data_IF_713620734790
#
_entry.id   IF_713620734790
#
_cell.length_a   1.000
_cell.length_b   1.000
_cell.length_c   1.000
_cell.angle_alpha   90.00
_cell.angle_beta   90.00
_cell.angle_gamma   90.00
#
_symmetry.space_group_name_H-M   'P 1'
#
loop_
_entity.id
_entity.type
_entity.pdbx_description
1 polymer ?
#
# COMPACT_ATOMS: atom_id res chain seq x y z
N UNK A 1 -1.91 -74.65 45.24
CA UNK A 1 -0.48 -74.51 45.07
C UNK A 1 0.01 -74.58 43.87
N UNK A 2 0.84 -74.09 43.02
CA UNK A 2 1.61 -72.97 42.93
C UNK A 2 1.41 -72.37 41.66
N UNK A 3 1.62 -70.70 41.73
CA UNK A 3 1.54 -69.82 40.44
C UNK A 3 2.79 -69.17 40.38
N UNK A 4 3.93 -69.83 39.55
CA UNK A 4 4.78 -68.68 39.25
C UNK A 4 4.84 -68.50 37.39
N UNK A 5 4.65 -67.03 37.53
CA UNK A 5 5.07 -66.85 36.03
C UNK A 5 5.30 -65.29 36.16
N UNK A 6 6.44 -65.27 35.79
CA UNK A 6 7.25 -63.24 36.08
C UNK A 6 6.57 -62.35 34.87
N UNK A 7 6.14 -60.99 35.69
CA UNK A 7 6.12 -60.18 34.96
C UNK A 7 7.06 -59.29 34.98
N UNK A 8 8.03 -59.12 33.78
CA UNK A 8 8.46 -58.52 33.15
C UNK A 8 7.82 -56.85 33.03
N UNK A 9 8.29 -55.54 33.80
CA UNK A 9 7.40 -54.78 33.17
C UNK A 9 8.44 -53.67 32.49
N UNK A 10 8.02 -53.67 31.38
CA UNK A 10 8.81 -53.37 30.19
C UNK A 10 7.82 -51.70 29.84
N UNK A 11 8.32 -50.91 30.89
CA UNK A 11 7.69 -49.18 30.51
C UNK A 11 8.61 -48.83 29.49
N UNK A 12 7.07 -49.10 28.17
CA UNK A 12 7.54 -47.89 26.68
C UNK A 12 7.34 -46.57 27.43
N UNK A 13 8.24 -45.75 27.65
CA UNK A 13 8.92 -44.40 27.66
C UNK A 13 8.33 -44.00 25.82
N UNK A 14 7.08 -43.64 25.67
CA UNK A 14 6.56 -43.07 24.58
C UNK A 14 6.80 -41.59 24.46
N UNK A 15 8.60 -41.65 23.94
CA UNK A 15 8.94 -40.08 23.69
C UNK A 15 7.83 -39.16 22.21
N UNK A 16 6.82 -38.69 22.92
CA UNK A 16 6.39 -37.91 21.56
C UNK A 16 7.24 -37.08 21.00
N UNK A 17 7.42 -36.93 20.37
CA UNK A 17 8.38 -35.90 19.29
C UNK A 17 7.60 -35.24 19.13
N UNK A 18 7.51 -33.88 19.80
CA UNK A 18 6.78 -32.76 19.31
C UNK A 18 7.67 -32.59 18.48
N UNK A 19 7.99 -32.79 16.72
CA UNK A 19 7.89 -32.04 15.69
C UNK A 19 7.44 -30.52 15.50
N UNK A 20 8.27 -29.33 16.49
CA UNK A 20 8.42 -28.45 16.34
C UNK A 20 8.28 -28.16 14.72
N UNK A 21 7.74 -28.23 14.01
CA UNK A 21 8.67 -27.59 12.66
C UNK A 21 8.02 -25.51 12.49
N UNK A 22 9.56 -25.64 12.85
CA UNK A 22 9.80 -24.26 12.10
C UNK A 22 8.69 -23.97 10.92
N UNK A 23 7.91 -22.56 11.12
CA UNK A 23 7.35 -22.30 9.81
C UNK A 23 8.34 -21.99 8.92
N UNK A 24 8.35 -22.82 7.54
CA UNK A 24 9.41 -22.81 6.68
C UNK A 24 9.39 -20.94 6.23
N UNK A 25 10.40 -20.70 6.28
CA UNK A 25 10.82 -18.91 6.24
C UNK A 25 10.02 -18.96 4.68
N UNK A 26 8.95 -19.31 4.02
CA UNK A 26 8.74 -18.72 2.61
C UNK A 26 9.50 -17.58 1.80
N UNK A 27 10.35 -18.37 1.44
CA UNK A 27 11.11 -17.13 0.49
C UNK A 27 10.78 -16.54 -0.73
N UNK A 28 10.90 -15.47 -0.61
CA UNK A 28 10.29 -14.83 -1.81
C UNK A 28 11.05 -15.35 -2.96
N UNK A 29 10.32 -16.01 -3.86
CA UNK A 29 10.63 -16.30 -5.28
C UNK A 29 11.60 -15.29 -6.02
N UNK A 30 12.63 -15.54 -5.98
CA UNK A 30 13.98 -14.89 -6.63
C UNK A 30 13.66 -14.50 -7.94
N UNK A 31 13.71 -13.49 -9.09
CA UNK A 31 12.80 -13.53 -10.02
C UNK A 31 14.63 -13.57 -11.00
N UNK A 32 14.32 -14.58 -12.28
CA UNK A 32 15.53 -15.09 -12.91
C UNK A 32 15.40 -13.70 -13.72
N UNK A 33 17.03 -14.04 -13.93
CA UNK A 33 17.77 -12.96 -15.40
C UNK A 33 16.54 -13.01 -16.73
N UNK A 34 16.18 -14.16 -16.91
CA UNK A 34 15.31 -14.02 -18.71
C UNK A 34 13.96 -12.80 -18.35
N UNK A 35 13.63 -13.28 -16.81
CA UNK A 35 12.29 -12.82 -16.70
C UNK A 35 12.54 -10.94 -16.49
N UNK A 36 14.00 -10.50 -15.97
CA UNK A 36 14.34 -9.41 -15.86
C UNK A 36 14.48 -8.26 -17.05
N UNK A 37 15.34 -9.66 -18.31
CA UNK A 37 15.29 -8.80 -19.58
C UNK A 37 14.50 -8.68 -20.16
N UNK A 38 13.17 -9.63 -20.14
CA UNK A 38 11.97 -9.43 -20.49
C UNK A 38 11.31 -8.14 -20.06
N UNK A 39 11.10 -8.17 -18.60
CA UNK A 39 10.73 -6.90 -18.24
C UNK A 39 11.28 -5.34 -19.15
N UNK A 40 12.65 -5.27 -18.48
CA UNK A 40 13.41 -4.74 -19.53
C UNK A 40 13.25 -4.61 -21.14
N UNK A 41 13.14 -4.99 -21.49
CA UNK A 41 12.43 -5.63 -22.89
C UNK A 41 10.99 -4.39 -23.15
N UNK A 42 10.02 -4.62 -22.19
CA UNK A 42 8.62 -4.18 -22.35
C UNK A 42 8.69 -2.72 -21.85
N UNK A 43 9.89 -2.98 -20.80
CA UNK A 43 10.19 -1.00 -20.57
C UNK A 43 10.49 0.14 -21.81
N UNK A 44 10.96 -0.85 -22.59
CA UNK A 44 11.63 -0.28 -23.62
C UNK A 44 10.11 -0.27 -24.72
N UNK A 45 10.14 -0.95 -25.19
CA UNK A 45 8.90 -1.53 -26.48
C UNK A 45 7.65 -0.27 -26.16
N UNK A 46 6.86 0.19 -24.86
CA UNK A 46 5.90 0.82 -24.44
C UNK A 46 6.57 2.38 -23.92
N UNK A 47 7.66 2.52 -24.20
CA UNK A 47 8.37 3.99 -23.89
C UNK A 47 7.93 4.24 -22.56
N UNK A 48 8.77 3.17 -21.62
CA UNK A 48 8.32 3.78 -20.19
C UNK A 48 9.60 4.64 -19.89
N UNK A 49 9.39 5.70 -19.13
CA UNK A 49 10.76 6.20 -18.33
C UNK A 49 10.54 5.93 -16.78
N UNK A 50 11.25 5.05 -16.13
CA UNK A 50 11.10 4.75 -15.17
C UNK A 50 11.86 3.31 -14.33
N UNK A 51 11.46 2.77 -13.21
CA UNK A 51 12.61 1.73 -13.00
C UNK A 51 11.07 0.53 -12.69
N UNK A 52 11.41 -0.20 -12.89
CA UNK A 52 10.87 -1.49 -12.37
C UNK A 52 11.45 -2.36 -10.92
N UNK A 53 10.71 -2.49 -10.30
CA UNK A 53 11.61 -3.67 -9.11
C UNK A 53 10.74 -4.86 -8.99
N UNK A 54 11.60 -5.98 -9.00
CA UNK A 54 11.23 -7.32 -8.92
C UNK A 54 12.08 -7.86 -7.89
N UNK A 55 11.88 -9.35 -7.50
CA UNK A 55 12.26 -9.54 -6.16
C UNK A 55 13.45 -10.43 -6.74
N UNK A 56 14.58 -9.84 -5.63
CA UNK A 56 15.93 -10.15 -5.81
C UNK A 56 16.40 -11.62 -4.54
N UNK A 57 17.52 -11.63 -4.23
CA UNK A 57 18.34 -12.41 -2.89
C UNK A 57 17.25 -11.74 -1.79
N UNK A 58 16.88 -12.15 -0.66
CA UNK A 58 17.04 -12.01 0.67
C UNK A 58 16.01 -10.93 0.89
N UNK A 59 14.79 -10.67 0.00
CA UNK A 59 13.30 -9.57 -0.21
C UNK A 59 13.77 -8.29 -0.27
N UNK A 60 15.45 -8.50 -0.92
CA UNK A 60 15.89 -7.14 -1.81
C UNK A 60 15.60 -7.21 -3.41
N UNK A 61 15.30 -5.92 -3.60
CA UNK A 61 14.76 -5.66 -4.83
C UNK A 61 15.89 -5.63 -5.71
N UNK A 62 15.74 -6.35 -6.78
CA UNK A 62 16.47 -6.20 -8.36
C UNK A 62 15.82 -4.73 -8.81
N UNK A 63 16.51 -3.91 -9.60
CA UNK A 63 15.93 -2.77 -10.22
C UNK A 63 16.04 -3.00 -11.62
N UNK A 64 15.28 -2.80 -11.81
CA UNK A 64 15.19 -2.82 -14.08
C UNK A 64 14.98 -0.86 -14.35
N UNK A 65 15.98 -0.47 -14.89
CA UNK A 65 16.28 0.79 -14.95
C UNK A 65 15.68 1.10 -16.84
N UNK A 66 15.00 1.78 -17.13
CA UNK A 66 14.99 2.47 -18.51
C UNK A 66 14.81 4.20 -18.67
N UNK A 67 15.27 4.90 -19.04
CA UNK A 67 15.67 6.26 -19.77
C UNK A 67 14.88 6.81 -20.79
N UNK A 68 13.91 7.35 -20.76
CA UNK A 68 13.56 7.65 -22.45
C UNK A 68 13.73 9.13 -22.32
N UNK A 69 14.90 9.90 -21.82
CA UNK A 69 15.48 10.88 -22.13
C UNK A 69 17.09 10.99 -21.13
N UNK A 70 17.29 11.82 -21.93
CA UNK A 70 18.96 12.66 -21.63
C UNK A 70 18.82 13.89 -20.36
N UNK A 71 17.71 13.77 -20.01
CA UNK A 71 17.68 15.09 -18.79
C UNK A 71 17.64 14.43 -17.53
N UNK A 72 18.84 14.66 -16.83
CA UNK A 72 18.81 14.53 -15.59
C UNK A 72 17.76 14.25 -14.64
N UNK A 73 17.13 15.37 -14.53
CA UNK A 73 16.39 16.42 -13.66
C UNK A 73 14.82 14.94 -14.07
N UNK A 74 14.88 14.81 -15.17
CA UNK A 74 13.30 13.66 -15.44
C UNK A 74 13.94 12.25 -15.19
N UNK A 75 15.17 11.93 -14.72
CA UNK A 75 15.84 10.56 -15.01
C UNK A 75 15.27 10.02 -13.53
N UNK A 76 14.33 9.09 -13.31
CA UNK A 76 13.58 7.97 -12.07
C UNK A 76 14.46 7.45 -11.87
N UNK A 77 14.84 6.82 -10.21
CA UNK A 77 15.95 6.34 -9.64
C UNK A 77 14.90 5.43 -8.30
N UNK A 78 15.45 4.32 -8.05
CA UNK A 78 14.88 3.68 -6.80
C UNK A 78 14.88 4.13 -5.66
N UNK A 79 16.22 4.88 -5.61
CA UNK A 79 16.50 5.19 -3.87
C UNK A 79 16.26 6.95 -3.92
N UNK A 80 15.22 7.53 -4.86
CA UNK A 80 14.91 8.44 -4.90
C UNK A 80 13.44 8.85 -4.50
N UNK A 81 13.03 9.91 -3.85
CA UNK A 81 11.71 10.44 -3.36
C UNK A 81 10.93 10.10 -4.57
N UNK A 82 9.54 9.58 -4.73
CA UNK A 82 8.85 9.50 -5.78
C UNK A 82 7.23 9.57 -5.24
N UNK A 83 6.72 10.60 -5.55
CA UNK A 83 4.90 10.89 -5.49
C UNK A 83 4.40 9.51 -5.66
N UNK A 84 3.72 8.74 -4.19
CA UNK A 84 2.94 7.49 -4.32
C UNK A 84 1.73 7.73 -4.69
N UNK A 85 1.65 8.33 -4.64
CA UNK A 85 -0.23 8.74 -4.81
C UNK A 85 -0.67 7.52 -4.20
N UNK A 86 -2.31 7.12 -5.01
CA UNK A 86 -2.46 6.43 -4.16
C UNK A 86 -2.57 5.03 -3.55
N UNK A 87 -0.87 4.39 -3.95
CA UNK A 87 -0.24 3.17 -3.09
C UNK A 87 0.20 3.81 -1.67
N UNK A 88 0.36 5.37 -1.56
CA UNK A 88 -0.30 5.14 0.25
C UNK A 88 -1.24 4.92 1.11
N UNK A 89 -2.33 4.57 0.28
CA UNK A 89 -3.76 3.80 0.76
C UNK A 89 -3.33 2.60 1.85
N UNK A 90 -2.34 1.70 1.14
CA UNK A 90 -1.73 0.70 1.92
C UNK A 90 -1.14 1.06 3.02
N UNK A 91 -0.25 2.27 2.88
CA UNK A 91 0.67 2.79 4.58
C UNK A 91 -0.31 3.25 5.37
N UNK A 92 -1.82 3.48 5.18
CA UNK A 92 -2.92 4.03 6.01
C UNK A 92 -3.46 2.54 6.52
N UNK A 93 -3.81 1.82 5.43
CA UNK A 93 -4.55 0.68 5.86
C UNK A 93 -3.52 0.10 6.60
N UNK A 94 -2.47 -0.52 6.96
CA UNK A 94 -1.55 -0.98 7.40
C UNK A 94 -1.80 -0.60 9.10
N UNK A 95 -1.67 1.29 8.90
CA UNK A 95 -2.01 2.32 9.93
C UNK A 95 -2.77 1.47 10.67
N UNK A 96 -4.45 1.92 10.47
CA UNK A 96 -5.46 1.43 11.05
C UNK A 96 -5.31 -0.60 11.31
N UNK A 97 -4.75 -1.40 10.49
CA UNK A 97 -4.75 -2.55 10.95
C UNK A 97 -3.98 -2.76 12.79
N UNK A 98 -2.86 -1.79 12.77
CA UNK A 98 -2.17 -1.76 13.43
C UNK A 98 -2.72 -1.37 14.83
N UNK A 99 -3.55 -0.40 14.53
CA UNK A 99 -4.59 0.11 15.88
C UNK A 99 -5.77 -0.95 15.92
N UNK A 100 -6.40 -1.80 15.15
CA UNK A 100 -7.25 -2.77 15.11
C UNK A 100 -6.08 -4.08 16.03
N UNK A 101 -5.02 -4.72 15.72
CA UNK A 101 -4.53 -5.09 17.03
C UNK A 101 -4.25 -4.93 18.34
N UNK A 102 -4.10 -3.81 18.07
CA UNK A 102 -3.93 -2.68 19.73
C UNK A 102 -5.30 -2.81 20.19
N UNK A 103 -6.07 -3.56 19.70
CA UNK A 103 -8.28 -3.04 20.31
C UNK A 103 -7.94 -1.86 20.18
N UNK A 104 -7.50 -1.10 19.57
CA UNK A 104 -7.84 0.71 19.23
C UNK A 104 -9.55 1.20 19.08
N UNK A 105 -9.23 0.24 18.07
CA UNK A 105 -10.47 0.72 17.14
C UNK A 105 -10.92 -1.25 16.46
N UNK A 106 -12.14 -1.16 15.78
CA UNK A 106 -12.55 -2.77 14.86
C UNK A 106 -12.99 -2.41 13.74
N UNK A 107 -13.20 -3.04 12.85
CA UNK A 107 -13.98 -2.81 11.27
C UNK A 107 -15.29 -2.44 11.99
N UNK A 108 -16.17 -2.77 12.83
CA UNK A 108 -17.50 -2.15 13.14
C UNK A 108 -17.33 -0.82 14.22
N UNK A 109 -16.37 -0.29 13.85
CA UNK A 109 -16.19 0.89 14.60
C UNK A 109 -16.90 2.32 13.95
N UNK A 110 -18.50 2.96 14.62
CA UNK A 110 -18.46 3.79 13.83
C UNK A 110 -18.10 4.72 13.87
N UNK A 111 -17.83 5.70 12.49
CA UNK A 111 -17.41 7.30 12.71
C UNK A 111 -17.60 7.49 13.23
N UNK A 112 -18.80 8.23 13.94
CA UNK A 112 -19.41 9.24 15.11
C UNK A 112 -18.74 9.30 16.24
N UNK A 113 -17.79 7.82 16.80
CA UNK A 113 -16.65 7.88 17.89
C UNK A 113 -16.00 8.87 17.56
N UNK A 114 -15.38 9.02 15.80
CA UNK A 114 -13.85 9.96 15.86
C UNK A 114 -14.60 11.52 15.20
N UNK A 115 -15.94 11.68 14.36
CA UNK A 115 -16.39 12.82 13.60
C UNK A 115 -17.73 12.68 13.74
N UNK A 116 -18.44 12.96 14.56
CA UNK A 116 -19.71 12.97 14.89
C UNK A 116 -20.69 14.01 13.95
N UNK A 117 -20.16 14.86 13.53
CA UNK A 117 -20.04 16.25 13.21
C UNK A 117 -20.89 15.42 11.22
N UNK A 118 -19.99 14.73 10.75
CA UNK A 118 -20.07 14.09 9.31
C UNK A 118 -21.41 13.43 9.74
N UNK A 119 -22.26 13.83 8.17
CA UNK A 119 -23.56 13.21 7.95
C UNK A 119 -23.26 11.92 7.92
N UNK A 120 -24.59 10.79 8.19
CA UNK A 120 -24.16 9.46 8.19
C UNK A 120 -23.55 8.89 9.01
N UNK A 121 -22.28 9.87 10.06
CA UNK A 121 -21.26 9.17 10.70
C UNK A 121 -21.75 7.68 11.74
N UNK A 122 -23.16 7.81 12.11
CA UNK A 122 -23.75 6.61 13.37
C UNK A 122 -23.48 5.36 12.01
N UNK A 123 -24.30 5.39 10.65
CA UNK A 123 -23.66 4.58 9.83
C UNK A 123 -23.07 3.84 8.93
N UNK A 124 -22.01 4.61 8.97
CA UNK A 124 -20.17 4.79 8.55
C UNK A 124 -19.32 3.95 9.52
N UNK A 125 -19.32 3.03 9.12
CA UNK A 125 -17.68 2.20 10.04
C UNK A 125 -16.15 1.88 9.10
N UNK A 126 -15.21 1.90 10.25
CA UNK A 126 -13.93 1.53 9.70
C UNK A 126 -14.35 0.48 8.67
N UNK A 127 -14.65 -0.16 8.30
CA UNK A 127 -15.08 -1.48 7.47
C UNK A 127 -15.01 -0.65 5.90
N UNK A 128 -16.15 -0.02 6.02
CA UNK A 128 -16.90 0.96 4.64
C UNK A 128 -15.78 2.12 4.34
N UNK A 129 -14.98 2.33 5.21
CA UNK A 129 -13.82 3.35 4.69
C UNK A 129 -12.73 2.69 4.27
N UNK A 130 -12.52 1.76 4.38
CA UNK A 130 -11.58 0.67 4.15
C UNK A 130 -11.74 -0.18 2.99
N UNK A 131 -12.97 -0.38 2.29
CA UNK A 131 -13.25 -1.00 1.01
C UNK A 131 -14.04 -0.24 0.41
N UNK A 132 -14.19 1.27 0.71
CA UNK A 132 -14.93 2.61 -0.11
C UNK A 132 -16.39 2.15 -0.16
N UNK A 133 -16.74 1.73 0.71
CA UNK A 133 -18.47 1.68 1.01
C UNK A 133 -19.06 2.75 1.90
N UNK A 134 -18.62 3.34 1.86
CA UNK A 134 -19.18 5.16 2.76
C UNK A 134 -20.12 6.01 2.38
N UNK A 135 -20.27 5.64 1.20
CA UNK A 135 -20.78 7.16 0.74
C UNK A 135 -20.62 8.08 0.71
N UNK A 136 -19.41 8.60 1.26
CA UNK A 136 -18.69 9.63 1.33
C UNK A 136 -17.94 9.76 -0.16
N UNK A 137 -18.20 11.31 -0.54
CA UNK A 137 -17.88 11.57 -2.08
C UNK A 137 -16.75 13.25 -1.50
N UNK A 138 -16.21 13.10 -2.11
CA UNK A 138 -14.89 14.57 -2.17
C UNK A 138 -14.40 14.74 -3.22
N UNK A 139 -14.50 15.46 -4.29
CA UNK A 139 -13.87 15.51 -5.69
C UNK A 139 -13.23 17.20 -5.78
N UNK A 140 -13.52 17.60 -5.00
CA UNK A 140 -12.89 19.19 -4.75
C UNK A 140 -11.50 18.99 -4.68
N UNK A 141 -11.37 20.08 -4.99
CA UNK A 141 -9.37 20.36 -5.25
C UNK A 141 -9.32 22.05 -4.64
N UNK A 142 -8.37 22.03 -3.70
CA UNK A 142 -7.87 23.49 -3.70
C UNK A 142 -7.06 24.55 -4.33
N UNK A 143 -7.16 25.94 -4.57
CA UNK A 143 -6.41 26.51 -5.36
C UNK A 143 -5.12 26.70 -5.03
N UNK A 144 -4.59 26.45 -3.57
CA UNK A 144 -3.54 26.71 -3.35
C UNK A 144 -3.19 25.09 -2.43
N UNK A 145 -2.20 24.73 -2.26
CA UNK A 145 -1.47 23.35 -1.66
C UNK A 145 -1.82 24.25 -0.03
N UNK A 146 -2.25 22.67 0.56
CA UNK A 146 -3.20 23.01 1.67
C UNK A 146 -1.99 22.31 2.81
N UNK A 147 -1.44 23.48 3.51
CA UNK A 147 0.27 23.37 4.45
C UNK A 147 -0.60 22.66 6.17
N UNK A 148 -0.23 21.14 6.14
CA UNK A 148 0.11 20.54 7.42
C UNK A 148 -1.13 19.86 7.57
N UNK A 149 -1.84 18.70 8.01
CA UNK A 149 -3.14 18.35 8.58
C UNK A 149 -3.77 19.12 9.03
N UNK A 150 -3.68 19.83 9.78
CA UNK A 150 -4.66 20.52 10.18
C UNK A 150 -5.80 21.23 8.73
N UNK A 151 -4.65 22.48 8.23
CA UNK A 151 -5.68 23.02 6.83
C UNK A 151 -6.07 22.10 5.59
N UNK A 152 -5.51 20.31 5.93
CA UNK A 152 -6.37 19.58 4.68
C UNK A 152 -7.23 18.52 5.77
N UNK A 153 -7.15 18.35 6.87
CA UNK A 153 -8.41 17.78 7.35
C UNK A 153 -10.05 18.68 7.48
N UNK A 154 -9.51 20.47 8.13
CA UNK A 154 -10.24 20.96 7.86
C UNK A 154 -11.04 21.30 6.14
N UNK A 155 -10.05 21.15 5.47
CA UNK A 155 -10.57 21.05 3.49
C UNK A 155 -11.34 19.60 3.50
N UNK A 156 -10.93 19.02 3.74
CA UNK A 156 -11.77 17.61 3.76
C UNK A 156 -13.25 17.68 4.49
N UNK A 157 -13.12 18.18 5.54
CA UNK A 157 -14.65 17.75 6.76
C UNK A 157 -15.53 19.09 5.89
N UNK A 158 -14.87 20.32 4.94
CA UNK A 158 -15.75 21.26 4.13
C UNK A 158 -16.73 20.71 3.36
N UNK A 159 -15.53 19.98 2.50
CA UNK A 159 -16.53 19.84 0.78
C UNK A 159 -16.48 18.33 0.72
N UNK A 160 -16.52 17.67 1.73
CA UNK A 160 -17.04 16.10 1.63
C UNK A 160 -18.87 15.87 2.04
N UNK A 161 -19.00 14.99 1.01
CA UNK A 161 -20.75 14.69 0.88
C UNK A 161 -20.82 13.27 1.13
N UNK A 162 -21.89 13.52 1.89
CA UNK A 162 -22.38 11.59 1.57
C UNK A 162 -23.97 11.56 0.87
N UNK A 163 -23.96 11.09 -0.02
CA UNK A 163 -24.95 10.15 -1.22
C UNK A 163 -25.63 8.95 -0.41
N UNK A 164 -25.59 8.67 0.62
CA UNK A 164 -26.15 7.69 1.53
C UNK A 164 -26.31 6.03 0.35
N UNK A 165 -25.27 5.90 -0.67
CA UNK A 165 -25.67 5.01 -1.33
C UNK A 165 -25.26 3.32 -0.92
N UNK A 166 -23.75 3.42 -0.22
CA UNK A 166 -23.67 2.49 1.00
C UNK A 166 -22.68 1.30 -0.26
N UNK A 167 -22.39 1.37 -1.66
CA UNK A 167 -22.09 0.94 -2.49
C UNK A 167 -20.69 1.53 -3.08
N UNK A 168 -20.10 0.66 -3.80
CA UNK A 168 -18.52 0.43 -3.85
C UNK A 168 -18.69 1.89 -4.88
N UNK A 169 -17.57 3.14 -4.60
CA UNK A 169 -17.14 4.08 -4.71
C UNK A 169 -15.65 4.61 -4.29
N UNK A 170 -14.55 4.49 -5.42
CA UNK A 170 -13.52 4.55 -4.94
C UNK A 170 -13.49 6.24 -4.85
N UNK A 171 -13.16 6.81 -3.17
CA UNK A 171 -13.18 8.04 -3.04
C UNK A 171 -11.91 7.80 -1.96
N UNK A 172 -11.43 9.08 -2.24
CA UNK A 172 -10.03 9.17 -1.71
C UNK A 172 -10.16 9.66 -0.14
N UNK A 173 -11.33 10.77 0.32
CA UNK A 173 -12.22 10.92 1.41
C UNK A 173 -11.85 10.05 2.43
N UNK A 174 -12.65 8.60 1.52
CA UNK A 174 -12.09 7.11 2.73
C UNK A 174 -11.09 7.43 3.77
N UNK A 175 -9.83 7.36 2.68
CA UNK A 175 -8.28 7.49 3.20
C UNK A 175 -8.10 8.15 3.96
N UNK A 176 -8.77 9.52 3.89
CA UNK A 176 -8.47 11.22 4.29
C UNK A 176 -9.03 10.81 5.87
N UNK A 177 -10.50 10.59 5.35
CA UNK A 177 -11.07 10.09 7.19
C UNK A 177 -9.98 9.02 8.10
N UNK A 178 -9.78 8.07 6.92
CA UNK A 178 -8.83 6.64 8.26
C UNK A 178 -7.94 7.72 9.26
N UNK A 179 -6.95 8.84 7.93
CA UNK A 179 -5.60 9.37 8.59
C UNK A 179 -5.81 10.23 9.61
N UNK A 180 -7.10 10.83 9.44
CA UNK A 180 -7.75 11.39 10.53
C UNK A 180 -7.89 10.87 11.80
N UNK A 181 -8.74 9.65 11.37
CA UNK A 181 -8.95 8.87 12.44
C UNK A 181 -7.22 8.29 13.06
N UNK A 182 -6.36 7.68 12.56
CA UNK A 182 -5.53 7.59 13.15
C UNK A 182 -4.76 8.43 13.87
N UNK A 183 -4.79 9.94 13.36
CA UNK A 183 -4.27 10.88 13.85
C UNK A 183 -4.95 11.19 15.70
N UNK A 184 -6.22 10.93 15.56
CA UNK A 184 -7.42 11.39 16.61
C UNK A 184 -7.13 10.31 17.85
N UNK A 185 -7.17 9.00 17.64
CA UNK A 185 -7.00 7.38 18.16
C UNK A 185 -5.57 7.82 18.66
N UNK A 186 -4.58 8.59 18.24
CA UNK A 186 -3.01 7.96 18.66
C UNK A 186 -2.80 9.29 19.47
N UNK A 187 -3.44 10.65 19.29
CA UNK A 187 -3.31 11.80 19.87
C UNK A 187 -1.55 12.46 19.58
N UNK A 188 -1.30 11.63 18.29
CA UNK A 188 0.03 12.32 17.51
C UNK A 188 -0.63 12.78 15.85
N UNK A 189 0.15 13.47 15.22
CA UNK A 189 -0.26 13.37 13.52
C UNK A 189 0.14 12.29 13.04
N UNK A 190 -0.38 12.46 11.89
CA UNK A 190 -0.60 11.02 11.13
C UNK A 190 0.98 10.58 10.32
N UNK A 191 1.57 11.74 10.25
CA UNK A 191 3.08 11.82 9.91
C UNK A 191 4.22 11.16 10.59
N UNK A 192 4.03 11.72 11.98
CA UNK A 192 4.32 11.02 13.20
C UNK A 192 4.52 10.09 13.68
N UNK A 193 2.71 9.04 13.22
CA UNK A 193 2.69 8.14 13.64
C UNK A 193 3.12 7.47 12.74
N UNK A 194 2.93 7.54 11.23
CA UNK A 194 3.97 6.78 9.74
C UNK A 194 5.53 6.69 10.16
N UNK A 195 6.42 7.75 10.57
CA UNK A 195 7.67 8.00 11.21
C UNK A 195 7.73 6.49 12.19
N UNK A 196 7.01 6.96 13.35
CA UNK A 196 7.41 6.39 14.78
C UNK A 196 7.10 4.38 14.06
N UNK A 197 6.18 4.20 13.68
CA UNK A 197 6.09 2.92 13.60
C UNK A 197 6.36 2.26 12.00
N UNK A 198 6.61 3.00 11.48
CA UNK A 198 7.30 2.57 10.34
C UNK A 198 8.25 2.95 9.39
N UNK A 199 8.49 4.05 9.44
CA UNK A 199 10.06 4.80 8.99
C UNK A 199 11.09 4.52 9.28
N UNK A 200 10.79 4.97 11.06
CA UNK A 200 11.70 3.98 11.67
C UNK A 200 12.71 2.80 11.85
N UNK A 201 11.23 2.19 12.61
CA UNK A 201 12.29 0.50 12.25
C UNK A 201 12.18 -0.56 11.08
N UNK A 202 12.03 0.24 9.87
CA UNK A 202 12.46 -0.38 8.81
C UNK A 202 13.46 0.38 8.18
N UNK A 203 13.85 1.40 8.77
CA UNK A 203 14.96 2.06 8.25
C UNK A 203 14.96 2.85 7.31
N UNK A 204 13.44 3.13 6.50
CA UNK A 204 13.01 4.22 5.49
C UNK A 204 13.97 5.76 5.53
N UNK A 205 14.74 5.72 4.19
CA UNK A 205 15.52 6.68 4.30
C UNK A 205 15.52 8.09 3.62
N UNK A 206 13.66 7.96 2.62
CA UNK A 206 13.60 8.32 1.75
C UNK A 206 12.02 8.08 1.62
N UNK A 207 11.20 8.67 2.90
CA UNK A 207 9.96 9.31 3.15
C UNK A 207 9.56 10.52 3.85
N UNK A 208 8.59 11.58 3.12
CA UNK A 208 8.55 12.85 3.25
C UNK A 208 7.10 12.86 3.15
N UNK A 209 6.25 14.41 4.04
CA UNK A 209 5.21 14.30 3.78
C UNK A 209 5.48 15.27 2.56
N UNK A 210 4.49 15.96 1.42
CA UNK A 210 4.50 16.53 0.02
C UNK A 210 5.08 18.07 1.00
N UNK A 211 4.42 18.45 1.95
CA UNK A 211 4.71 20.12 2.42
C UNK A 211 6.50 19.87 2.72
N UNK A 212 7.16 18.99 3.11
CA UNK A 212 9.05 18.70 3.29
C UNK A 212 9.88 18.24 2.11
N UNK A 213 8.48 18.22 1.01
CA UNK A 213 9.50 17.93 -0.52
C UNK A 213 9.61 19.32 -1.56
N UNK A 214 10.44 19.16 -2.15
CA UNK A 214 10.90 20.60 -3.01
C UNK A 214 10.99 19.85 -4.38
N UNK A 215 10.79 20.27 -5.54
CA UNK A 215 10.60 19.88 -6.93
C UNK A 215 12.08 19.06 -7.60
N UNK A 216 13.16 19.76 -6.98
CA UNK A 216 14.81 19.09 -6.78
C UNK A 216 14.80 17.30 -6.45
N UNK A 217 14.44 16.85 -5.65
CA UNK A 217 14.65 15.39 -4.29
C UNK A 217 13.30 15.06 -5.29
N UNK A 218 12.96 14.97 -6.83
CA UNK A 218 11.45 14.08 -7.07
C UNK A 218 12.47 14.28 -8.78
N UNK A 219 12.06 13.23 -9.30
CA UNK A 219 12.43 12.87 -11.21
C UNK A 219 11.21 14.24 -11.62
N UNK A 220 11.70 15.06 -12.62
CA UNK A 220 10.62 16.20 -13.12
C UNK A 220 9.94 15.26 -14.22
N UNK A 221 8.49 15.67 -14.11
CA UNK A 221 7.70 14.88 -15.20
C UNK A 221 7.77 15.06 -16.43
N UNK A 222 7.72 13.93 -17.60
CA UNK A 222 8.04 14.24 -18.88
C UNK A 222 6.88 14.78 -19.45
N UNK A 223 5.62 15.33 -19.03
CA UNK A 223 4.56 15.72 -19.36
C UNK A 223 4.81 17.49 -19.12
N UNK A 224 5.10 18.36 -20.33
CA UNK A 224 5.37 19.56 -20.11
C UNK A 224 4.03 20.45 -19.77
N UNK A 225 3.00 19.82 -19.35
CA UNK A 225 1.92 20.34 -19.23
C UNK A 225 1.64 20.20 -17.57
N UNK A 226 2.49 19.56 -16.90
CA UNK A 226 2.51 19.33 -15.54
C UNK A 226 3.63 19.87 -14.61
N UNK A 227 3.46 21.14 -14.04
CA UNK A 227 4.58 21.82 -13.13
C UNK A 227 4.44 21.11 -11.46
N UNK A 228 4.94 21.93 -10.78
CA UNK A 228 5.12 22.13 -9.53
C UNK A 228 3.80 22.26 -8.57
N UNK A 229 3.09 23.14 -9.09
CA UNK A 229 1.80 23.97 -8.09
C UNK A 229 0.98 22.66 -8.40
N UNK A 230 0.57 22.17 -9.81
CA UNK A 230 -0.54 21.05 -9.91
C UNK A 230 0.03 20.28 -9.31
N UNK A 231 1.19 19.23 -9.09
CA UNK A 231 1.44 18.71 -7.58
C UNK A 231 1.37 18.27 -6.70
N UNK A 232 1.80 19.78 -6.12
CA UNK A 232 1.54 19.94 -4.73
C UNK A 232 -0.58 20.49 -4.64
N UNK A 233 -0.63 21.21 -5.08
CA UNK A 233 -2.07 20.80 -5.02
C UNK A 233 -2.79 19.35 -5.26
N UNK A 234 -2.62 18.87 -6.00
CA UNK A 234 -3.16 17.32 -5.72
C UNK A 234 -2.72 16.61 -4.41
N UNK A 235 -1.63 16.41 -4.39
CA UNK A 235 -0.82 15.88 -3.12
C UNK A 235 -1.24 16.57 -1.69
N UNK A 236 -1.55 17.42 -1.97
CA UNK A 236 -2.23 18.46 -0.95
C UNK A 236 -3.11 18.08 -0.45
N UNK A 237 -4.34 17.84 -1.22
CA UNK A 237 -5.86 17.59 -1.03
C UNK A 237 -6.22 15.96 -0.41
N UNK A 238 -5.03 15.02 -0.66
CA UNK A 238 -5.02 13.49 -1.01
C UNK A 238 -4.38 13.82 0.64
N UNK A 239 -4.56 13.68 1.33
CA UNK A 239 -3.76 13.61 3.06
C UNK A 239 -4.35 12.15 3.27
N UNK A 240 -3.26 11.45 3.81
CA UNK A 240 -3.48 10.05 3.72
C UNK A 240 -3.29 9.42 2.75
N UNK A 241 -4.21 9.34 1.56
CA UNK A 241 -4.77 9.19 0.50
C UNK A 241 -3.15 8.85 -0.77
N UNK A 242 -2.76 9.93 -0.80
CA UNK A 242 -1.69 10.40 -1.90
C UNK A 242 -1.00 11.70 -1.32
N UNK A 243 -0.59 11.95 -0.37
CA UNK A 243 0.09 13.20 0.34
C UNK A 243 1.46 12.42 0.60
N UNK A 244 1.87 11.48 0.80
CA UNK A 244 3.28 11.15 0.82
C UNK A 244 4.48 10.41 -0.28
N UNK A 245 5.37 11.16 0.02
CA UNK A 245 6.41 10.88 -1.39
C UNK A 245 7.43 9.99 -0.81
N UNK A 246 7.89 8.81 -1.05
CA UNK A 246 8.33 7.46 -0.69
C UNK A 246 9.47 7.40 -2.12
N UNK A 247 10.83 6.78 -1.50
CA UNK A 247 11.72 5.85 -2.59
C UNK A 247 11.24 4.98 -2.91
N UNK A 248 10.91 4.60 -4.45
CA UNK A 248 11.08 3.32 -4.69
C UNK A 248 11.29 1.61 -4.06
N UNK A 249 12.73 1.66 -3.57
CA UNK A 249 13.18 1.26 -2.93
C UNK A 249 12.60 1.21 -1.16
N UNK A 250 12.37 2.41 -0.79
CA UNK A 250 11.35 2.44 0.84
C UNK A 250 10.27 1.84 0.26
N UNK A 251 9.20 2.15 -0.26
CA UNK A 251 8.18 1.47 -0.60
C UNK A 251 8.14 0.13 -0.74
N UNK A 252 9.09 -0.58 -1.73
CA UNK A 252 9.22 -1.63 -1.32
C UNK A 252 9.32 -2.23 0.25
N UNK A 253 10.71 -2.22 1.00
CA UNK A 253 10.43 -2.50 1.95
C UNK A 253 9.63 -2.23 2.86
N UNK A 254 8.51 -1.35 2.09
CA UNK A 254 7.04 -1.37 3.38
C UNK A 254 6.11 -2.70 3.14
N UNK A 255 6.21 -2.64 1.58
CA UNK A 255 5.17 -3.80 1.38
C UNK A 255 5.90 -5.07 1.85
N UNK A 256 6.85 -5.30 1.32
CA UNK A 256 7.65 -6.53 1.43
C UNK A 256 7.46 -6.94 3.14
N UNK A 257 7.70 -5.84 4.44
CA UNK A 257 7.52 -6.01 5.50
C UNK A 257 6.32 -6.10 6.58
N UNK A 258 5.38 -5.06 6.08
CA UNK A 258 4.40 -4.78 6.86
C UNK A 258 3.31 -5.42 6.26
N UNK A 259 3.18 -5.40 5.07
CA UNK A 259 2.72 -6.42 4.25
C UNK A 259 2.34 -8.04 4.04
N UNK A 260 3.66 -8.20 2.99
CA UNK A 260 3.78 -9.21 2.76
C UNK A 260 4.53 -10.23 3.56
N UNK A 261 4.59 -9.74 4.28
CA UNK A 261 5.18 -10.99 5.72
C UNK A 261 4.39 -11.06 6.74
N UNK A 262 3.01 -10.00 6.77
CA UNK A 262 2.17 -10.13 7.84
C UNK A 262 0.86 -11.25 6.99
N UNK A 263 1.41 -12.36 7.57
CA UNK A 263 -0.24 -13.23 7.01
C UNK A 263 -1.39 -13.40 7.62
N UNK A 264 -1.14 -12.53 8.61
CA UNK A 264 -2.47 -13.00 9.31
C UNK A 264 -3.10 -11.76 8.81
N UNK A 265 -2.85 -10.37 8.55
CA UNK A 265 -3.32 -9.21 8.22
C UNK A 265 -3.72 -9.42 6.91
N UNK A 266 -2.88 -9.67 5.87
CA UNK A 266 -3.75 -9.99 4.68
C UNK A 266 -4.55 -11.03 4.46
N UNK A 267 -4.63 -11.94 4.86
CA UNK A 267 -5.90 -12.90 5.17
C UNK A 267 -7.05 -12.68 5.88
N UNK A 268 -6.97 -11.30 6.81
CA UNK A 268 -8.02 -10.66 7.37
C UNK A 268 -8.44 -9.96 6.44
N UNK A 269 -7.72 -8.94 5.58
CA UNK A 269 -7.94 -8.05 4.36
C UNK A 269 -8.63 -8.75 3.14
N UNK A 270 -8.61 -9.90 3.07
CA UNK A 270 -8.71 -10.72 1.79
C UNK A 270 -10.53 -11.24 2.40
N UNK A 271 -10.46 -11.71 3.39
CA UNK A 271 -12.07 -12.08 4.02
C UNK A 271 -12.62 -11.21 4.27
N UNK A 272 -12.25 -9.38 4.42
CA UNK A 272 -13.25 -8.23 3.81
C UNK A 272 -13.56 -8.06 3.42
N UNK A 273 -12.55 -8.60 1.64
CA UNK A 273 -12.76 -8.34 0.40
C UNK A 273 -13.88 -9.31 -0.37
N UNK A 274 -13.49 -10.67 0.16
CA UNK A 274 -14.47 -11.73 -0.23
C UNK A 274 -16.12 -11.30 -0.12
N UNK A 275 -16.65 -11.44 -1.38
CA UNK A 275 -18.20 -11.30 -1.41
C UNK A 275 -18.67 -9.54 -1.78
N UNK A 276 -17.40 -8.59 -1.51
CA UNK A 276 -17.81 -7.34 -2.14
C UNK A 276 -18.38 -7.38 -3.46
N UNK A 277 -18.97 -6.14 -3.98
CA UNK A 277 -19.24 -6.00 -5.92
C UNK A 277 -17.33 -5.97 -5.94
N UNK A 278 -16.50 -5.10 -5.18
CA UNK A 278 -15.36 -4.97 -5.87
C UNK A 278 -14.38 -5.66 -4.59
N UNK A 279 -13.66 -6.75 -4.53
CA UNK A 279 -12.73 -7.16 -4.08
C UNK A 279 -11.83 -6.40 -3.35
N UNK A 280 -12.10 -5.28 -2.86
CA UNK A 280 -10.99 -4.21 -2.26
C UNK A 280 -10.71 -4.21 -0.49
N UNK A 281 -9.96 -4.04 0.47
CA UNK A 281 -9.94 -3.83 1.36
C UNK A 281 -8.45 -3.46 1.84
N UNK A 282 -8.59 -2.10 2.73
CA UNK A 282 -6.77 -1.92 3.29
C UNK A 282 -6.13 -1.32 2.15
N UNK A 283 -6.54 -0.90 1.15
CA UNK A 283 -5.46 0.07 0.23
C UNK A 283 -5.11 -1.05 -1.00
N UNK A 284 -5.64 -2.41 -1.18
CA UNK A 284 -5.47 -3.18 -2.64
C UNK A 284 -6.71 -3.75 -3.07
N UNK A 285 -6.77 -4.30 -4.13
CA UNK A 285 -7.15 -5.15 -4.63
C UNK A 285 -7.00 -6.81 -4.97
N UNK A 286 -7.99 -7.54 -4.79
CA UNK A 286 -7.74 -8.59 -4.90
C UNK A 286 -8.12 -9.85 -5.82
N UNK A 287 -7.20 -10.17 -6.16
CA UNK A 287 -7.54 -11.71 -7.58
C UNK A 287 -6.64 -12.56 -7.49
N UNK A 288 -7.72 -13.64 -6.36
CA UNK A 288 -7.21 -14.71 -5.91
C UNK A 288 -6.11 -14.19 -4.67
N UNK A 289 -4.65 -14.87 -4.98
CA UNK A 289 -3.95 -15.10 -4.51
C UNK A 289 -2.57 -13.72 -4.37
N UNK A 290 -3.33 -13.00 -5.05
CA UNK A 290 -2.62 -11.92 -5.87
C UNK A 290 -3.01 -10.95 -5.55
N UNK A 291 -2.47 -9.21 -4.64
CA UNK A 291 -3.17 -8.25 -4.70
C UNK A 291 -2.29 -7.42 -5.45
N UNK A 292 -2.99 -6.52 -6.22
CA UNK A 292 -2.70 -4.85 -6.47
C UNK A 292 -3.27 -3.74 -6.20
N UNK A 293 -2.33 -2.75 -6.64
CA UNK A 293 -2.61 -1.39 -6.73
C UNK A 293 -2.05 -0.44 -7.72
N UNK A 294 -2.55 0.80 -7.82
CA UNK A 294 -2.23 1.85 -8.40
C UNK A 294 -2.38 3.12 -7.62
N UNK A 295 -1.29 3.83 -8.08
CA UNK A 295 -1.03 5.14 -8.09
C UNK A 295 -0.99 6.05 -8.99
N UNK A 296 -1.66 7.12 -8.92
CA UNK A 296 -1.65 8.13 -10.42
C UNK A 296 -2.17 9.82 -9.68
N UNK A 297 -1.24 10.75 -10.18
CA UNK A 297 -1.18 11.74 -10.05
C UNK A 297 -0.59 12.23 -11.73
N UNK A 298 -1.01 13.77 -11.54
CA UNK A 298 -0.51 14.43 -12.77
C UNK A 298 0.84 14.50 -12.96
N UNK A 299 1.08 13.43 -13.78
CA UNK A 299 3.16 13.67 -14.34
C UNK A 299 3.16 12.03 -13.95
N UNK A 300 2.64 11.63 -12.47
CA UNK A 300 3.57 10.20 -12.16
C UNK A 300 2.42 9.09 -12.14
N UNK A 301 2.79 8.01 -12.22
CA UNK A 301 2.11 6.19 -12.24
C UNK A 301 3.09 5.62 -11.69
N UNK A 302 2.39 4.67 -11.03
CA UNK A 302 2.88 3.81 -10.36
C UNK A 302 1.54 2.55 -10.07
N UNK A 303 2.63 0.95 -9.42
CA UNK A 303 1.68 0.25 -9.38
C UNK A 303 2.52 -0.51 -8.65
N UNK A 304 1.68 -1.50 -8.24
CA UNK A 304 2.10 -2.74 -7.54
C UNK A 304 1.40 -3.81 -7.96
N UNK A 305 1.99 -5.58 -7.87
CA UNK A 305 1.09 -6.56 -8.23
C UNK A 305 2.02 -7.42 -7.12
N UNK A 306 2.28 -8.48 -6.14
CA UNK A 306 2.17 -8.93 -5.61
C UNK A 306 1.57 -10.22 -5.57
N UNK A 307 1.75 -11.72 -5.82
CA UNK A 307 1.13 -12.30 -4.82
C UNK A 307 1.48 -12.84 -3.43
N UNK A 308 1.01 -12.41 -2.32
CA UNK A 308 1.02 -12.60 -0.89
C UNK A 308 1.22 -13.90 -0.17
N UNK A 309 1.36 -14.93 -0.90
CA UNK A 309 1.35 -16.47 -0.71
C UNK A 309 2.94 -16.48 -0.67
N UNK A 310 3.30 -16.74 -2.24
CA UNK A 310 4.62 -16.71 -2.36
C UNK A 310 5.70 -15.20 -2.20
N UNK A 311 5.09 -14.08 -1.86
CA UNK A 311 5.80 -13.09 -1.17
C UNK A 311 6.43 -12.34 -2.90
N UNK A 312 5.94 -13.27 -4.05
CA UNK A 312 6.36 -12.29 -5.41
C UNK A 312 5.63 -11.54 -5.41
N UNK A 313 6.39 -9.92 -6.32
CA UNK A 313 6.26 -8.57 -6.33
C UNK A 313 6.94 -7.93 -7.32
N UNK A 314 6.16 -7.09 -7.76
CA UNK A 314 6.85 -6.23 -8.87
C UNK A 314 6.05 -4.91 -9.16
N UNK A 315 6.97 -4.12 -8.60
CA UNK A 315 6.87 -2.52 -8.79
C UNK A 315 7.19 -1.69 -9.68
N UNK A 316 5.99 -0.76 -10.40
CA UNK A 316 6.73 -0.05 -11.75
C UNK A 316 6.40 1.70 -10.71
N UNK A 317 7.62 2.74 -11.36
CA UNK A 317 7.37 3.97 -11.14
C UNK A 317 7.93 4.72 -12.15
N UNK A 318 6.89 5.67 -12.72
CA UNK A 318 7.53 6.11 -13.74
C UNK A 318 6.40 7.86 -14.13
N UNK A 319 7.19 8.71 -14.55
CA UNK A 319 6.90 9.57 -15.00
C UNK A 319 6.50 10.30 -16.12
N UNK A 320 5.95 9.71 -16.82
CA UNK A 320 5.64 9.82 -18.44
C UNK A 320 4.60 8.59 -19.22
N UNK A 321 4.46 8.15 -18.56
CA UNK A 321 2.95 7.26 -19.25
C UNK A 321 1.74 7.82 -18.08
N UNK A 322 0.76 7.74 -18.78
CA UNK A 322 -0.66 8.19 -18.79
C UNK A 322 -1.19 6.56 -17.61
N UNK A 323 -2.28 7.26 -17.53
CA UNK A 323 -2.94 6.10 -16.76
C UNK A 323 -3.77 4.94 -17.56
N UNK A 324 -4.12 5.37 -18.54
CA UNK A 324 -4.25 3.92 -19.05
C UNK A 324 -3.09 2.96 -19.36
N UNK A 325 -2.11 3.56 -19.99
CA UNK A 325 -0.98 2.83 -20.09
C UNK A 325 0.03 2.38 -18.39
N UNK A 326 -0.22 3.00 -17.86
CA UNK A 326 -0.35 2.26 -16.60
C UNK A 326 -0.93 0.84 -16.24
N UNK A 327 -2.67 0.86 -16.34
CA UNK A 327 -3.41 -0.54 -16.44
C UNK A 327 -2.59 -1.41 -17.14
N UNK A 328 -2.52 -0.67 -18.43
CA UNK A 328 -2.43 -1.67 -18.92
C UNK A 328 -1.06 -2.69 -18.62
N UNK A 329 -0.26 -1.61 -18.06
CA UNK A 329 1.46 -2.42 -17.61
C UNK A 329 1.17 -3.21 -16.20
N UNK A 330 0.34 -3.06 -15.62
CA UNK A 330 -0.62 -3.47 -14.25
C UNK A 330 -1.00 -4.85 -14.76
N UNK A 331 -1.58 -4.58 -15.73
CA UNK A 331 -2.46 -5.92 -15.95
C UNK A 331 -1.81 -6.98 -16.95
N UNK A 332 -0.44 -6.33 -17.23
CA UNK A 332 0.19 -7.24 -18.07
C UNK A 332 1.05 -7.90 -17.07
N UNK A 333 1.45 -7.31 -15.97
CA UNK A 333 2.06 -7.77 -14.88
C UNK A 333 1.64 -9.01 -13.95
N UNK A 334 0.40 -8.72 -14.04
CA UNK A 334 -0.56 -9.74 -13.07
C UNK A 334 -0.72 -10.93 -14.38
N UNK A 335 -0.76 -11.05 -15.72
CA UNK A 335 -1.47 -12.00 -16.24
C UNK A 335 -0.42 -12.42 -16.47
N UNK A 336 0.96 -12.09 -16.85
CA UNK A 336 2.32 -12.53 -17.17
C UNK A 336 3.33 -12.83 -16.21
N UNK A 337 3.62 -12.52 -15.32
CA UNK A 337 4.19 -12.93 -14.35
C UNK A 337 3.93 -13.06 -12.94
N UNK A 338 2.79 -13.18 -12.43
CA UNK A 338 1.77 -14.01 -11.24
C UNK A 338 0.89 -14.91 -11.07
N UNK A 339 0.42 -15.00 -12.34
CA UNK A 339 -0.47 -16.23 -12.47
C UNK A 339 0.38 -17.30 -12.77
N UNK A 340 0.61 -18.33 -12.08
CA UNK A 340 1.00 -19.73 -12.41
C UNK A 340 0.70 -20.34 -11.78
#
# INVERSE_FOLDING_TARGET
MKKVNLYIFLTLCSFAIFLLTTPSKIKAEVVDKQTQHQLQDYMKNHHINGVMLVNGKDGKPVTIENNETTNKDQIVKADRLFPTASLQKIVTGTAVYQLRQKKQLDWDTSLSKYYPQIDGSKEITIRELMNHTSGLINNDRPFEPLRGQKAQIAYMLKHLKYDHTHTWDYQDVDYEILAAIISKQTHQSYNTYIRKNFAKPLHLHQIKDFSEVSKKEIPQPMDPTVDWHRVTVTTSSDFGAGNLFISPNDYWKFVYNEVLKDPKMINEYYQQAQHQEVAYFGGVYFDGDVIRANGSIPGYNSCFVADYKTKRMIMLFSNNIDYLKLKATSDDILHNYMEH
#
